data_IF_158297809090
#
_entry.id   IF_158297809090
#
_cell.length_a   1.000
_cell.length_b   1.000
_cell.length_c   1.000
_cell.angle_alpha   90.00
_cell.angle_beta   90.00
_cell.angle_gamma   90.00
#
_symmetry.space_group_name_H-M   'P 1'
#
loop_
_entity.id
_entity.type
_entity.pdbx_description
1 polymer ?
#
# COMPACT_ATOMS: atom_id res chain seq x y z
N UNK A 1 -27.99 20.63 -7.52
CA UNK A 1 -27.69 19.34 -6.10
C UNK A 1 -25.80 19.87 -6.46
N UNK A 2 -25.17 19.30 -5.28
CA UNK A 2 -24.17 19.35 -5.11
C UNK A 2 -23.24 18.08 -5.68
N UNK A 3 -22.67 17.89 -6.33
CA UNK A 3 -21.68 16.69 -6.69
C UNK A 3 -20.94 15.78 -5.14
N UNK A 4 -21.75 14.34 -5.50
CA UNK A 4 -21.21 13.46 -4.10
C UNK A 4 -19.46 13.87 -4.27
N UNK A 5 -18.67 13.79 -3.27
CA UNK A 5 -17.54 13.83 -3.25
C UNK A 5 -17.09 12.30 -3.78
N UNK A 6 -16.58 12.11 -5.42
CA UNK A 6 -16.04 10.98 -5.56
C UNK A 6 -14.70 10.23 -4.49
N UNK A 7 -15.18 8.56 -4.82
CA UNK A 7 -14.65 7.80 -4.22
C UNK A 7 -13.60 8.19 -3.06
N UNK A 8 -14.24 7.99 -1.97
CA UNK A 8 -14.36 7.67 -0.36
C UNK A 8 -12.73 7.51 -0.56
N UNK A 9 -11.86 8.65 0.49
CA UNK A 9 -10.71 8.26 1.24
C UNK A 9 -10.88 7.53 2.36
N UNK A 10 -11.89 6.14 2.21
CA UNK A 10 -12.07 5.33 3.17
C UNK A 10 -10.87 4.46 3.00
N UNK A 11 -9.75 4.80 3.97
CA UNK A 11 -9.22 3.38 4.25
C UNK A 11 -9.93 2.35 4.95
N UNK A 12 -10.28 1.25 4.68
CA UNK A 12 -10.25 -0.13 5.17
C UNK A 12 -9.69 -1.19 5.59
N UNK A 13 -10.44 -1.53 6.50
CA UNK A 13 -9.36 -2.44 7.55
C UNK A 13 -9.50 -4.07 6.69
N UNK A 14 -9.11 -3.77 5.38
CA UNK A 14 -9.03 -5.09 4.64
C UNK A 14 -7.39 -5.18 3.49
N UNK A 15 -7.57 -5.94 3.18
CA UNK A 15 -6.16 -6.28 2.37
C UNK A 15 -6.04 -5.24 1.08
N UNK A 16 -7.40 -5.58 0.28
CA UNK A 16 -7.98 -4.92 -1.04
C UNK A 16 -7.30 -3.27 -0.97
N UNK A 17 -7.97 -2.41 0.13
CA UNK A 17 -7.92 -1.29 0.69
C UNK A 17 -5.95 -1.20 0.80
N UNK A 18 -5.64 -2.33 1.62
CA UNK A 18 -4.15 -1.59 1.84
C UNK A 18 -3.63 -1.93 0.61
N UNK A 19 -3.85 -2.93 -0.13
CA UNK A 19 -2.71 -2.92 -1.96
C UNK A 19 -3.07 -2.10 -2.47
N UNK A 20 -4.23 -1.13 -2.76
CA UNK A 20 -4.73 -0.09 -3.48
C UNK A 20 -3.65 1.09 -2.78
N UNK A 21 -3.15 1.58 -1.68
CA UNK A 21 -2.43 2.42 -1.26
C UNK A 21 -1.31 1.63 -1.23
N UNK A 22 -0.83 0.50 -1.11
CA UNK A 22 0.62 0.06 -1.27
C UNK A 22 0.83 0.08 -2.73
N UNK A 23 0.11 -0.40 -3.81
CA UNK A 23 0.43 0.44 -5.24
C UNK A 23 0.83 1.92 -5.93
N UNK A 24 0.05 2.89 -4.57
CA UNK A 24 -0.39 4.31 -5.05
C UNK A 24 1.19 4.59 -4.44
N UNK A 25 1.49 4.47 -3.27
CA UNK A 25 2.68 4.62 -2.37
C UNK A 25 3.71 4.46 -3.42
N UNK A 26 4.17 2.77 -3.95
CA UNK A 26 5.10 2.19 -4.91
C UNK A 26 5.51 3.05 -6.25
N UNK A 27 4.08 3.36 -6.72
CA UNK A 27 4.09 4.33 -7.98
C UNK A 27 5.11 5.83 -7.72
N UNK A 28 4.34 6.02 -6.37
CA UNK A 28 5.00 7.57 -5.57
C UNK A 28 6.37 7.68 -5.53
N UNK A 29 6.74 6.26 -5.23
CA UNK A 29 8.52 6.00 -5.40
C UNK A 29 8.68 6.05 -6.89
N UNK A 30 8.33 5.73 -7.68
CA UNK A 30 8.37 6.10 -9.41
C UNK A 30 9.79 5.08 -9.13
N UNK A 31 10.65 4.98 -10.31
CA UNK A 31 11.88 3.82 -10.66
C UNK A 31 13.04 4.64 -10.11
N UNK A 32 12.87 4.71 -9.02
CA UNK A 32 14.28 4.87 -8.01
C UNK A 32 14.96 3.74 -8.32
N UNK A 33 16.83 3.02 -8.66
CA UNK A 33 17.36 2.38 -8.63
C UNK A 33 17.55 1.10 -7.65
N UNK A 34 17.04 1.77 -6.55
CA UNK A 34 16.94 0.98 -4.75
C UNK A 34 16.48 -0.23 -5.01
N UNK A 35 17.06 -1.02 -4.32
CA UNK A 35 16.46 -2.83 -4.16
C UNK A 35 14.73 -2.53 -3.66
N UNK A 36 14.35 -3.73 -4.22
CA UNK A 36 12.92 -3.17 -4.06
C UNK A 36 12.22 -3.76 -2.57
N UNK A 37 13.17 -4.29 -1.87
CA UNK A 37 13.27 -4.56 -0.65
C UNK A 37 13.35 -3.08 0.50
N UNK A 38 14.23 -2.45 0.16
CA UNK A 38 14.44 -1.45 1.13
C UNK A 38 12.89 0.05 0.35
N UNK A 39 12.18 -0.37 -1.02
CA UNK A 39 11.47 0.55 -1.13
C UNK A 39 10.20 -0.11 -0.49
N UNK A 40 9.92 -1.58 -0.17
CA UNK A 40 8.69 -2.32 0.26
C UNK A 40 9.09 -1.35 1.94
N UNK A 41 10.07 -1.28 2.27
CA UNK A 41 10.24 -0.98 3.73
C UNK A 41 9.54 0.81 3.87
N UNK A 42 9.55 1.38 2.61
CA UNK A 42 9.37 3.14 2.70
C UNK A 42 7.98 2.91 2.81
N UNK A 43 7.61 2.06 1.38
CA UNK A 43 6.29 2.23 1.31
C UNK A 43 5.41 1.93 3.23
N UNK A 44 5.63 0.35 3.49
CA UNK A 44 5.15 0.20 4.65
C UNK A 44 5.09 0.97 5.80
N UNK A 45 6.67 2.13 6.04
CA UNK A 45 6.21 3.03 6.96
C UNK A 45 5.52 3.76 6.40
N UNK A 46 4.99 4.25 5.35
CA UNK A 46 4.03 5.21 5.02
C UNK A 46 2.85 4.73 4.99
N UNK A 47 2.71 3.39 5.04
CA UNK A 47 1.50 2.71 5.64
C UNK A 47 0.95 2.04 6.72
N UNK A 48 2.54 2.75 7.88
CA UNK A 48 1.80 2.34 8.95
C UNK A 48 0.72 2.89 10.06
N UNK A 49 0.15 3.97 9.35
CA UNK A 49 -1.27 4.34 10.17
C UNK A 49 -2.10 3.66 8.89
N UNK A 50 -2.29 3.27 8.36
CA UNK A 50 -3.10 2.38 7.96
C UNK A 50 -4.22 1.21 8.33
N UNK A 51 -5.56 1.34 8.53
CA UNK A 51 -6.26 0.86 9.78
C UNK A 51 -5.79 -0.81 9.19
N UNK A 52 -5.60 -1.77 8.52
CA UNK A 52 -5.18 -2.70 7.95
C UNK A 52 -3.82 -3.21 8.54
N UNK A 53 -2.66 -2.33 8.17
CA UNK A 53 -1.02 -2.16 8.92
C UNK A 53 -1.10 -2.32 10.24
N UNK A 54 -2.12 -1.36 11.12
CA UNK A 54 -2.42 -1.46 12.95
C UNK A 54 -3.04 -3.05 13.72
N UNK A 55 -4.15 -3.03 12.43
CA UNK A 55 -5.33 -4.64 13.14
C UNK A 55 -4.08 -5.51 12.63
N UNK A 56 -3.71 -5.68 11.38
CA UNK A 56 -2.79 -6.69 10.98
C UNK A 56 -1.53 -6.76 10.10
N UNK A 57 -0.87 -6.13 11.00
CA UNK A 57 0.73 -5.76 10.58
C UNK A 57 1.80 -6.96 9.96
N UNK A 58 1.28 -8.49 10.43
CA UNK A 58 2.06 -9.43 9.82
C UNK A 58 1.63 -9.74 8.24
N UNK A 59 0.17 -9.28 7.92
CA UNK A 59 -0.62 -10.09 6.81
C UNK A 59 -0.26 -8.72 5.95
N UNK A 60 -0.35 -7.04 6.54
CA UNK A 60 0.02 -6.62 5.77
C UNK A 60 1.73 -6.49 5.21
N UNK A 61 2.35 -7.12 5.63
CA UNK A 61 4.17 -7.44 5.01
C UNK A 61 3.73 -8.57 4.00
N UNK A 62 2.97 -9.84 4.34
CA UNK A 62 2.46 -10.56 3.14
C UNK A 62 1.88 -10.47 1.80
N UNK A 63 0.72 -9.37 2.19
CA UNK A 63 0.47 -8.70 0.88
C UNK A 63 1.41 -7.68 0.39
N UNK A 64 2.10 -7.23 0.71
CA UNK A 64 3.07 -6.45 0.05
C UNK A 64 4.25 -7.67 -0.38
N UNK A 65 4.57 -8.01 0.24
CA UNK A 65 5.92 -9.15 -0.49
C UNK A 65 4.82 -9.82 -1.72
N UNK A 66 3.80 -10.67 -1.65
CA UNK A 66 2.54 -11.05 -2.80
C UNK A 66 2.83 -9.72 -3.81
N UNK A 67 2.36 -8.29 -3.33
CA UNK A 67 2.57 -7.57 -5.06
C UNK A 67 3.01 -7.12 -5.53
N UNK A 68 4.83 -7.36 -4.41
CA UNK A 68 6.35 -7.13 -5.34
C UNK A 68 6.59 -8.37 -6.03
N UNK A 69 6.20 -9.68 -5.82
CA UNK A 69 6.30 -10.70 -6.66
C UNK A 69 5.06 -11.16 -8.18
N UNK A 70 3.96 -10.63 -7.49
CA UNK A 70 3.36 -10.14 -9.07
C UNK A 70 3.86 -8.85 -10.00
N UNK A 71 4.48 -8.15 -9.30
CA UNK A 71 5.32 -7.20 -10.13
C UNK A 71 6.19 -7.19 -11.21
N UNK A 72 6.44 -8.91 -10.72
CA UNK A 72 7.89 -9.08 -11.72
C UNK A 72 9.19 -8.53 -11.21
N UNK A 73 9.43 -7.65 -10.38
CA UNK A 73 10.25 -7.19 -9.65
C UNK A 73 11.67 -8.23 -8.59
#
# INVERSE_FOLDING_TARGET
>A
MPVPPLASDRLYDNADSFAQSFDAAWKALGNSPEDANHRIDLVLDQLRDHPFMISRPAMARQVADFRIRLLGL
#
